data_IF_440690858398
#
_entry.id   IF_440690858398
#
_cell.length_a   1.000
_cell.length_b   1.000
_cell.length_c   1.000
_cell.angle_alpha   90.00
_cell.angle_beta   90.00
_cell.angle_gamma   90.00
#
_symmetry.space_group_name_H-M   'P 1'
#
loop_
_entity.id
_entity.type
_entity.pdbx_description
1 polymer ?
#
# COMPACT_ATOMS: atom_id res chain seq x y z
N UNK A 1 19.84 -3.81 12.09
CA UNK A 1 18.48 -3.32 13.59
C UNK A 1 17.16 -4.05 13.42
N UNK A 2 16.48 -3.27 12.49
CA UNK A 2 15.65 -2.41 12.42
C UNK A 2 15.06 -3.64 11.33
N UNK A 3 15.76 -3.83 9.87
CA UNK A 3 15.51 -5.13 8.97
C UNK A 3 15.29 -5.99 9.42
N UNK A 4 16.29 -6.34 10.33
CA UNK A 4 16.16 -8.14 10.87
C UNK A 4 15.01 -8.34 11.51
N UNK A 5 14.75 -7.11 12.35
CA UNK A 5 13.31 -6.73 13.41
C UNK A 5 12.13 -7.64 12.18
N UNK A 6 12.15 -6.66 11.37
CA UNK A 6 11.03 -6.73 10.19
C UNK A 6 10.89 -8.00 9.48
N UNK A 7 11.86 -8.99 8.80
CA UNK A 7 12.05 -10.29 8.17
C UNK A 7 11.75 -11.27 9.63
N UNK A 8 12.23 -10.96 11.19
CA UNK A 8 11.90 -11.97 12.16
C UNK A 8 10.01 -11.85 12.19
N UNK A 9 9.72 -10.71 12.60
CA UNK A 9 7.99 -10.60 12.59
C UNK A 9 7.24 -11.00 11.60
N UNK A 10 7.78 -10.84 10.02
CA UNK A 10 7.13 -11.12 9.34
C UNK A 10 6.89 -13.26 8.92
N UNK A 11 8.28 -14.30 9.11
CA UNK A 11 7.87 -14.80 9.18
C UNK A 11 6.67 -15.68 10.02
N UNK A 12 6.67 -14.82 11.15
CA UNK A 12 5.67 -14.81 12.91
C UNK A 12 4.47 -14.63 11.81
N UNK A 13 4.01 -14.15 11.06
CA UNK A 13 2.87 -13.77 10.42
C UNK A 13 2.26 -14.45 9.36
N UNK A 14 3.62 -15.08 8.79
CA UNK A 14 3.00 -15.79 7.37
C UNK A 14 3.40 -16.81 7.25
N UNK A 15 3.19 -17.75 8.56
CA UNK A 15 3.09 -19.22 8.60
C UNK A 15 4.21 -20.12 7.67
N UNK A 16 5.25 -19.13 6.87
CA UNK A 16 6.01 -20.40 6.26
C UNK A 16 6.13 -19.54 5.07
N UNK A 17 5.37 -18.46 4.60
CA UNK A 17 5.43 -18.05 3.45
C UNK A 17 6.23 -17.25 2.60
N UNK A 18 7.11 -17.32 1.76
CA UNK A 18 8.50 -16.41 1.35
C UNK A 18 7.97 -14.75 1.62
N UNK A 19 9.21 -14.54 2.73
CA UNK A 19 9.37 -12.81 3.02
C UNK A 19 9.45 -11.72 2.41
N UNK A 20 8.56 -11.31 1.83
CA UNK A 20 8.21 -9.70 0.74
C UNK A 20 9.13 -8.16 1.68
N UNK A 21 10.49 -8.03 0.72
CA UNK A 21 10.85 -6.84 1.16
C UNK A 21 9.96 -5.54 0.90
N UNK A 22 10.22 -4.62 1.72
CA UNK A 22 9.88 -3.61 1.26
C UNK A 22 10.98 -3.00 0.08
N UNK A 23 10.05 -2.40 -0.92
CA UNK A 23 10.44 -1.81 -1.92
C UNK A 23 10.48 -0.11 -1.91
N UNK A 24 11.61 0.04 -2.41
CA UNK A 24 12.32 1.36 -3.15
C UNK A 24 11.04 2.03 -3.43
N UNK A 25 10.43 2.91 -3.54
CA UNK A 25 10.07 4.04 -4.40
C UNK A 25 11.05 5.23 -5.36
N UNK A 26 10.66 4.12 -6.57
CA UNK A 26 11.86 4.55 -7.68
C UNK A 26 10.71 5.83 -8.29
N UNK A 27 11.01 7.13 -8.58
CA UNK A 27 10.27 8.18 -9.08
C UNK A 27 9.89 8.01 -10.68
N UNK A 28 10.18 7.36 -11.13
CA UNK A 28 9.92 7.61 -12.62
C UNK A 28 8.88 5.63 -12.96
N UNK A 29 8.66 5.20 -12.29
CA UNK A 29 7.54 4.36 -12.95
C UNK A 29 6.44 4.07 -11.34
N UNK A 30 5.51 4.03 -12.08
CA UNK A 30 3.90 3.28 -11.39
C UNK A 30 4.13 2.34 -10.38
N UNK A 31 4.79 1.17 -11.26
CA UNK A 31 4.78 0.45 -10.84
C UNK A 31 5.33 0.00 -9.81
N UNK A 32 6.91 1.02 -9.62
CA UNK A 32 7.60 0.94 -8.32
C UNK A 32 6.98 1.57 -7.01
N UNK A 33 5.95 2.19 -7.17
CA UNK A 33 4.97 2.62 -5.92
C UNK A 33 3.99 1.39 -5.53
N UNK A 34 3.50 1.00 -6.74
CA UNK A 34 2.32 -0.33 -7.16
C UNK A 34 2.90 -1.04 -5.88
N UNK A 35 4.20 -1.44 -6.54
CA UNK A 35 4.74 -2.54 -5.79
C UNK A 35 5.19 -2.29 -4.23
N UNK A 36 5.55 -1.00 -4.15
CA UNK A 36 5.89 -0.51 -2.84
C UNK A 36 4.47 -0.45 -1.85
N UNK A 37 3.72 -0.17 -2.30
CA UNK A 37 2.22 -0.26 -1.60
C UNK A 37 1.34 -1.91 -1.33
N UNK A 38 1.79 -2.34 -2.21
CA UNK A 38 1.60 -3.64 -2.50
C UNK A 38 2.38 -4.70 -0.62
N UNK A 39 3.75 -4.21 -1.26
CA UNK A 39 4.54 -5.09 -0.14
C UNK A 39 4.10 -4.60 1.42
N UNK A 40 4.07 -3.31 1.70
CA UNK A 40 3.16 -2.31 2.70
C UNK A 40 2.11 -3.44 3.45
N UNK A 41 0.94 -3.16 1.81
CA UNK A 41 -0.54 -3.80 2.51
C UNK A 41 -0.22 -5.11 3.11
N UNK A 42 0.82 -5.93 2.25
CA UNK A 42 0.57 -7.72 2.98
C UNK A 42 1.85 -8.17 3.56
N UNK A 43 2.24 -6.59 4.25
CA UNK A 43 3.48 -7.26 5.20
C UNK A 43 2.96 -6.16 6.51
N UNK A 44 1.32 -5.34 6.76
CA UNK A 44 1.15 -4.19 7.30
C UNK A 44 1.70 -4.56 8.93
N UNK A 45 1.11 -5.82 9.27
CA UNK A 45 1.12 -6.20 10.92
C UNK A 45 2.58 -5.97 10.89
N UNK A 46 3.66 -6.80 10.17
CA UNK A 46 4.85 -6.81 10.41
C UNK A 46 5.71 -5.37 10.28
N UNK A 47 4.95 -4.03 9.34
CA UNK A 47 5.48 -2.93 9.60
C UNK A 47 5.10 -2.29 10.66
N UNK A 48 4.21 -2.09 10.95
CA UNK A 48 3.31 -2.03 12.53
C UNK A 48 4.28 -2.18 13.48
N UNK A 49 4.57 -3.75 13.63
CA UNK A 49 5.45 -3.96 15.08
C UNK A 49 7.12 -3.31 14.70
N UNK A 50 7.14 -3.76 13.78
CA UNK A 50 8.85 -3.09 13.49
C UNK A 50 8.80 -1.44 13.63
N UNK A 51 7.81 -0.88 13.66
CA UNK A 51 7.76 0.68 14.02
C UNK A 51 7.62 1.37 15.21
N UNK A 52 7.05 0.34 16.45
CA UNK A 52 6.72 0.15 17.45
C UNK A 52 7.60 -0.53 18.39
N UNK A 53 8.70 -1.09 18.00
CA UNK A 53 9.87 -1.59 18.45
C UNK A 53 10.84 -0.56 18.22
N UNK A 54 10.68 -0.52 16.57
CA UNK A 54 11.95 1.36 17.05
C UNK A 54 11.89 1.75 17.53
N UNK A 55 10.37 2.59 17.86
CA UNK A 55 9.85 3.78 18.99
C UNK A 55 10.42 3.42 20.17
N UNK A 56 10.62 2.00 20.73
CA UNK A 56 10.64 1.53 22.01
C UNK A 56 11.70 1.37 22.17
N UNK A 57 12.73 1.31 21.39
CA UNK A 57 14.09 0.57 21.68
C UNK A 57 15.19 2.39 21.41
N UNK A 58 14.69 2.55 19.73
CA UNK A 58 15.78 3.49 19.51
C UNK A 58 15.54 4.79 20.28
N UNK A 59 13.93 5.46 20.21
CA UNK A 59 13.02 6.46 20.28
C UNK A 59 13.29 7.07 21.71
N UNK A 60 13.62 5.88 22.71
CA UNK A 60 14.11 6.05 24.13
C UNK A 60 15.34 7.09 24.13
N UNK A 61 16.52 6.86 23.32
CA UNK A 61 17.82 7.80 22.73
C UNK A 61 17.57 8.87 22.32
N UNK A 62 16.89 8.72 20.95
CA UNK A 62 16.85 9.91 20.37
C UNK A 62 15.24 10.38 20.32
N UNK A 63 14.30 11.51 20.67
CA UNK A 63 13.69 12.28 20.72
C UNK A 63 12.72 12.44 19.68
N UNK A 64 14.04 12.60 18.48
CA UNK A 64 13.31 12.69 17.27
C UNK A 64 13.20 11.82 16.58
N UNK A 65 13.84 10.94 16.30
CA UNK A 65 13.29 9.67 15.82
C UNK A 65 12.31 8.76 16.56
N UNK A 66 11.65 9.18 17.67
CA UNK A 66 11.09 8.38 18.47
C UNK A 66 9.31 9.17 17.83
N UNK A 67 9.57 10.57 17.83
CA UNK A 67 8.17 11.81 17.29
C UNK A 67 7.75 10.88 15.91
N UNK A 68 9.09 10.84 15.16
CA UNK A 68 8.78 10.63 13.87
C UNK A 68 8.47 9.28 13.57
N UNK A 69 8.57 7.96 14.31
CA UNK A 69 7.94 6.92 13.93
C UNK A 69 6.47 6.57 14.61
N UNK A 70 6.91 7.51 15.69
CA UNK A 70 4.96 7.38 16.08
C UNK A 70 3.83 8.07 15.58
N UNK A 71 4.52 9.40 14.77
CA UNK A 71 3.89 9.76 13.74
C UNK A 71 3.47 8.95 12.53
N UNK A 72 4.55 8.48 12.11
CA UNK A 72 3.94 7.46 11.19
C UNK A 72 3.42 6.38 11.07
N UNK A 73 3.63 5.65 12.82
CA UNK A 73 2.79 4.55 13.34
C UNK A 73 1.26 5.16 13.05
N UNK A 74 0.84 5.73 13.40
CA UNK A 74 -0.71 6.63 13.39
C UNK A 74 -0.76 7.06 12.06
N UNK A 75 -0.35 7.19 11.34
CA UNK A 75 -0.62 7.70 9.84
C UNK A 75 -1.08 6.34 9.29
N UNK A 76 -0.39 5.27 9.55
CA UNK A 76 -0.24 3.92 8.84
C UNK A 76 -1.76 3.09 9.26
N UNK A 77 -2.03 3.60 10.82
CA UNK A 77 -3.16 3.12 11.40
C UNK A 77 -4.14 3.77 11.56
N UNK A 78 -4.27 5.35 10.52
CA UNK A 78 -5.43 6.09 10.26
C UNK A 78 -6.10 5.35 8.71
N UNK A 79 -7.78 5.12 9.25
CA UNK A 79 -8.28 4.59 8.03
C UNK A 79 -8.31 5.77 6.83
N UNK A 80 -7.86 6.71 6.86
CA UNK A 80 -8.03 7.88 5.81
C UNK A 80 -6.93 7.16 4.85
N UNK A 81 -5.54 6.41 5.47
CA UNK A 81 -4.30 5.83 4.99
C UNK A 81 -4.86 4.60 4.20
N UNK A 82 -5.41 3.77 5.06
CA UNK A 82 -6.10 2.42 4.64
C UNK A 82 -6.79 2.95 3.16
N UNK A 83 -8.08 3.92 3.31
CA UNK A 83 -8.57 3.89 2.16
C UNK A 83 -8.04 4.36 1.04
N UNK A 84 -7.05 5.27 1.14
CA UNK A 84 -6.28 6.13 0.02
C UNK A 84 -5.53 4.97 -0.48
N UNK A 85 -4.73 3.97 0.32
CA UNK A 85 -3.82 2.78 0.06
C UNK A 85 -4.74 2.28 -1.18
N UNK A 86 -6.20 1.70 -0.83
CA UNK A 86 -6.66 0.98 -2.05
C UNK A 86 -7.44 1.23 -2.98
N UNK A 87 -7.60 3.02 -3.04
CA UNK A 87 -8.10 3.49 -4.06
C UNK A 87 -6.76 3.28 -5.12
N UNK A 88 -5.34 4.05 -4.69
CA UNK A 88 -4.53 4.11 -5.31
C UNK A 88 -4.17 2.52 -5.99
N UNK A 89 -4.60 1.29 -5.26
CA UNK A 89 -4.05 0.36 -6.08
C UNK A 89 -5.52 -0.55 -6.71
N UNK A 90 -6.41 0.34 -6.72
CA UNK A 90 -7.49 0.09 -7.98
C UNK A 90 -6.74 1.13 -9.03
N UNK A 91 -6.49 2.17 -9.18
CA UNK A 91 -6.09 2.90 -10.30
C UNK A 91 -4.69 2.12 -10.68
N UNK A 92 -3.70 1.46 -9.74
CA UNK A 92 -2.72 0.86 -10.16
C UNK A 92 -3.09 -0.25 -11.31
N UNK A 93 -3.89 -0.82 -10.81
CA UNK A 93 -4.33 -2.06 -11.67
C UNK A 93 -5.06 -1.44 -12.83
N UNK A 94 -6.16 -0.55 -12.71
CA UNK A 94 -6.37 0.06 -14.36
C UNK A 94 -5.27 0.33 -15.25
N UNK A 95 -4.31 0.75 -14.39
CA UNK A 95 -2.76 1.30 -15.21
C UNK A 95 -1.60 0.02 -15.72
N UNK A 96 -1.67 -0.68 -15.03
CA UNK A 96 -0.57 -1.78 -15.26
C UNK A 96 -0.73 -2.52 -16.98
N UNK A 97 -2.26 -2.56 -17.37
CA UNK A 97 -2.11 -3.28 -18.82
C UNK A 97 -1.69 -2.13 -19.59
N UNK A 98 -1.80 -0.94 -19.48
CA UNK A 98 -1.19 0.40 -20.21
C UNK A 98 0.33 0.64 -20.32
N UNK A 99 0.96 0.26 -18.62
CA UNK A 99 2.27 0.52 -18.61
C UNK A 99 2.73 -0.72 -19.49
N UNK A 100 2.50 -2.03 -18.96
CA UNK A 100 2.87 -3.32 -19.69
C UNK A 100 3.05 -2.90 -21.88
N UNK A 101 1.94 -2.61 -22.09
CA UNK A 101 1.98 -2.09 -23.75
C UNK A 101 2.69 -1.07 -24.09
N UNK A 102 2.61 -0.03 -23.35
CA UNK A 102 3.11 1.07 -24.09
C UNK A 102 5.26 1.02 -23.77
N UNK A 103 5.25 -0.17 -22.74
CA UNK A 103 7.08 -0.32 -22.69
C UNK A 103 7.20 -1.78 -23.67
N UNK A 104 5.97 -2.32 -24.44
CA UNK A 104 6.56 -3.16 -25.36
C UNK A 104 7.37 -3.31 -26.36
N UNK A 105 8.28 -3.60 -26.74
CA UNK A 105 9.09 -2.92 -28.17
C UNK A 105 8.39 -2.88 -29.16
N UNK A 106 7.62 -3.75 -29.41
CA UNK A 106 6.87 -3.52 -31.24
C UNK A 106 5.29 -3.30 -30.79
N UNK A 107 5.31 -1.58 -30.09
CA UNK A 107 4.19 -1.61 -30.04
C UNK A 107 2.96 -1.26 -31.29
N UNK A 108 1.90 -2.15 -30.80
CA UNK A 108 1.02 -1.62 -31.91
C UNK A 108 -0.06 -0.41 -31.39
N UNK A 109 0.19 0.88 -32.42
CA UNK A 109 -0.31 2.46 -31.47
C UNK A 109 -1.82 1.73 -31.93
N UNK A 110 -2.52 1.06 -32.17
CA UNK A 110 -3.93 1.29 -32.72
C UNK A 110 -4.31 0.47 -31.02
N UNK A 111 -3.79 -0.45 -30.74
CA UNK A 111 -3.76 -1.37 -29.26
C UNK A 111 -3.24 0.18 -28.38
N UNK A 112 -2.41 0.64 -28.32
CA UNK A 112 -2.11 1.72 -27.48
C UNK A 112 -3.10 2.49 -27.11
N UNK A 113 -3.53 3.21 -28.27
CA UNK A 113 -4.73 4.05 -28.24
C UNK A 113 -6.12 3.52 -27.84
N UNK A 114 -6.70 2.56 -27.94
CA UNK A 114 -7.50 1.82 -27.51
C UNK A 114 -7.04 1.37 -25.92
N UNK A 115 -5.94 1.16 -25.30
CA UNK A 115 -5.65 0.76 -23.99
C UNK A 115 -5.77 2.18 -23.09
N UNK A 116 -5.60 3.14 -23.56
CA UNK A 116 -5.33 4.69 -23.17
C UNK A 116 -6.75 5.19 -22.96
N UNK A 117 -7.61 4.81 -23.90
CA UNK A 117 -8.87 5.54 -23.74
C UNK A 117 -9.88 4.37 -22.98
N UNK A 118 -9.38 3.15 -22.65
CA UNK A 118 -10.07 2.03 -21.49
C UNK A 118 -9.86 2.52 -19.93
N UNK A 119 -8.02 2.66 -19.97
CA UNK A 119 -7.54 3.14 -19.07
C UNK A 119 -8.85 4.30 -18.30
N UNK A 120 -8.58 4.85 -19.30
CA UNK A 120 -9.31 6.31 -19.18
C UNK A 120 -11.32 6.26 -18.97
N UNK A 121 -11.44 5.77 -19.17
CA UNK A 121 -12.99 5.32 -19.17
C UNK A 121 -13.17 4.47 -17.80
N UNK A 122 -12.02 3.80 -17.67
CA UNK A 122 -12.12 2.80 -15.67
C UNK A 122 -12.05 3.73 -14.84
N UNK A 123 -11.14 4.78 -15.31
CA UNK A 123 -10.56 6.35 -14.06
C UNK A 123 -12.17 6.78 -14.15
N UNK A 124 -12.18 6.73 -14.87
CA UNK A 124 -14.16 7.89 -15.15
C UNK A 124 -15.08 6.96 -14.31
N UNK A 125 -15.24 5.97 -14.94
CA UNK A 125 -16.16 4.91 -13.80
C UNK A 125 -15.76 4.74 -12.99
N UNK A 126 -14.32 4.60 -11.80
CA UNK A 126 -14.03 4.70 -10.76
C UNK A 126 -14.66 6.02 -9.87
N UNK A 127 -14.03 7.16 -10.53
CA UNK A 127 -14.44 8.47 -9.82
C UNK A 127 -16.26 9.06 -10.22
N UNK A 128 -17.08 8.05 -10.87
CA UNK A 128 -18.48 8.62 -11.15
C UNK A 128 -19.36 7.27 -10.50
N UNK A 129 -19.07 6.32 -9.91
CA UNK A 129 -19.79 5.07 -9.23
C UNK A 129 -19.86 4.79 -7.54
N UNK A 130 -21.24 5.57 -7.43
CA UNK A 130 -21.20 5.69 -5.95
C UNK A 130 -21.02 4.40 -5.29
N UNK A 131 -21.58 3.15 -5.65
CA UNK A 131 -21.52 1.74 -5.94
C UNK A 131 -20.17 1.26 -5.35
N UNK A 132 -18.90 1.88 -6.57
CA UNK A 132 -17.59 1.82 -5.85
C UNK A 132 -17.18 1.90 -4.90
N UNK A 133 -17.29 3.25 -4.69
CA UNK A 133 -17.33 3.63 -3.11
C UNK A 133 -17.63 3.29 -1.87
N UNK A 134 -18.62 2.71 -2.28
CA UNK A 134 -19.62 1.61 -1.11
C UNK A 134 -18.41 0.56 -0.84
N UNK A 135 -18.37 -0.18 -2.31
CA UNK A 135 -17.66 -1.50 -2.07
C UNK A 135 -16.45 -1.35 -1.34
N UNK A 136 -15.44 -0.14 -1.44
CA UNK A 136 -13.85 0.32 -1.46
C UNK A 136 -14.23 0.37 0.26
N UNK A 137 -15.66 1.19 0.38
CA UNK A 137 -15.86 1.18 2.29
C UNK A 137 -15.72 0.08 2.56
N UNK A 138 -16.10 -0.98 2.13
CA UNK A 138 -16.29 -1.98 2.75
C UNK A 138 -15.28 -3.22 2.63
N UNK A 139 -14.51 -3.36 1.58
CA UNK A 139 -13.05 -3.33 1.56
C UNK A 139 -12.49 -2.86 2.87
N UNK A 140 -12.27 -1.62 2.59
CA UNK A 140 -11.60 -0.78 4.33
C UNK A 140 -11.96 -1.47 5.08
N UNK A 141 -12.93 -2.11 5.54
CA UNK A 141 -13.74 -2.20 7.00
C UNK A 141 -13.67 -3.32 7.33
N UNK A 142 -13.26 -4.38 5.75
CA UNK A 142 -12.59 -5.96 6.41
C UNK A 142 -11.56 -5.96 6.60
N UNK A 143 -10.36 -4.86 5.45
CA UNK A 143 -9.01 -4.98 6.09
C UNK A 143 -9.04 -4.76 7.96
N UNK A 144 -9.41 -3.74 8.23
CA UNK A 144 -9.34 -3.46 9.21
C UNK A 144 -9.89 -4.47 9.89
N UNK A 145 -11.15 -5.26 10.11
CA UNK A 145 -10.87 -6.27 10.92
C UNK A 145 -10.30 -7.99 10.99
N UNK A 146 -9.50 -7.49 9.48
CA UNK A 146 -8.17 -8.86 9.51
C UNK A 146 -7.33 -8.52 10.37
N UNK A 147 -7.53 -6.98 10.63
CA UNK A 147 -6.17 -6.44 11.47
C UNK A 147 -6.23 -6.00 12.67
N UNK A 148 -7.75 -6.60 13.68
CA UNK A 148 -8.62 -6.08 14.48
C UNK A 148 -7.25 -6.16 16.05
N UNK A 149 -6.05 -6.39 15.86
CA UNK A 149 -4.87 -6.60 16.97
C UNK A 149 -4.36 -4.73 16.94
N UNK A 150 -4.97 -3.98 16.21
CA UNK A 150 -4.41 -3.02 15.76
C UNK A 150 -5.50 -1.90 16.40
N UNK A 151 -5.42 -0.67 16.53
CA UNK A 151 -6.22 0.37 16.85
C UNK A 151 -6.11 1.22 15.25
N UNK A 152 -7.40 1.66 14.88
CA UNK A 152 -7.73 2.62 13.67
C UNK A 152 -8.16 3.93 14.22
N UNK A 153 -7.45 5.26 13.72
CA UNK A 153 -8.03 6.17 13.76
C UNK A 153 -9.05 6.24 12.65
N UNK A 154 -10.66 6.44 13.55
CA UNK A 154 -11.66 7.11 12.66
C UNK A 154 -11.01 8.49 11.19
N UNK A 155 -12.13 8.65 10.54
CA UNK A 155 -11.78 9.89 9.55
C UNK A 155 -11.84 11.12 11.12
N UNK A 156 -10.93 12.11 10.49
CA UNK A 156 -10.43 12.99 11.22
C UNK A 156 -10.78 14.08 9.89
#
# INVERSE_FOLDING_TARGET
>A
KRVAYYEKVQNEYSAGQRGRRLKRVSTTRWTSQDNALQAILETFGSVIDTLEYSRNTEGREDQGLGHMTGCLLSYLLSKRFIMTAMWFQKIFNVLSPLSTLLQTRDLDLLAGVNSINDAKKSIQKLRKNDSIMEHLSNEVNIFIKENDSFEFSEFK
#
